data_IF_463450072818
#
_entry.id   IF_463450072818
#
_cell.length_a   1.000
_cell.length_b   1.000
_cell.length_c   1.000
_cell.angle_alpha   90.00
_cell.angle_beta   90.00
_cell.angle_gamma   90.00
#
_symmetry.space_group_name_H-M   'P 1'
#
loop_
_entity.id
_entity.type
_entity.pdbx_description
1 polymer ?
#
# COMPACT_ATOMS: atom_id res chain seq x y z
N UNK A 1 -44.50 20.07 -30.20
CA UNK A 1 -43.88 20.50 -28.93
C UNK A 1 -43.22 19.60 -28.27
N UNK A 2 -44.17 19.10 -27.24
CA UNK A 2 -43.30 17.88 -26.32
C UNK A 2 -42.89 16.54 -26.95
N UNK A 3 -42.51 16.52 -28.39
CA UNK A 3 -41.65 15.33 -28.59
C UNK A 3 -40.13 15.80 -28.49
N UNK A 4 -40.02 17.09 -29.07
CA UNK A 4 -38.43 17.44 -28.85
C UNK A 4 -38.11 17.59 -28.00
N UNK A 5 -39.05 17.83 -26.83
CA UNK A 5 -38.24 17.50 -25.20
C UNK A 5 -37.53 16.35 -24.56
N UNK A 6 -38.92 15.33 -25.25
CA UNK A 6 -38.46 14.33 -24.77
C UNK A 6 -37.22 13.58 -25.50
N UNK A 7 -37.13 13.67 -26.56
CA UNK A 7 -35.96 13.50 -27.57
C UNK A 7 -34.72 13.91 -27.02
N UNK A 8 -34.98 14.95 -26.90
CA UNK A 8 -33.78 16.03 -25.95
C UNK A 8 -33.49 15.55 -24.82
N UNK A 9 -34.05 15.41 -24.22
CA UNK A 9 -33.82 14.30 -22.67
C UNK A 9 -33.08 13.18 -23.08
N UNK A 10 -33.94 12.49 -23.97
CA UNK A 10 -33.26 11.12 -23.95
C UNK A 10 -32.19 10.77 -24.31
N UNK A 11 -31.85 11.66 -25.63
CA UNK A 11 -30.41 11.65 -26.09
C UNK A 11 -29.44 12.96 -25.08
N UNK A 12 -29.47 13.03 -24.27
CA UNK A 12 -28.33 14.24 -23.20
C UNK A 12 -28.39 13.15 -22.32
N UNK A 13 -29.56 12.36 -21.80
CA UNK A 13 -29.20 11.24 -20.64
C UNK A 13 -28.48 9.72 -21.46
N UNK A 14 -28.66 9.24 -22.08
CA UNK A 14 -27.90 8.18 -22.91
C UNK A 14 -26.82 8.67 -22.72
N UNK A 15 -26.01 10.16 -23.34
CA UNK A 15 -24.59 10.68 -23.79
C UNK A 15 -24.29 10.39 -22.27
N UNK A 16 -24.50 11.04 -21.35
CA UNK A 16 -23.97 11.41 -19.71
C UNK A 16 -23.67 10.01 -19.35
N UNK A 17 -24.77 8.98 -19.12
CA UNK A 17 -24.40 7.70 -18.62
C UNK A 17 -23.97 6.96 -19.52
N UNK A 18 -24.13 6.80 -21.02
CA UNK A 18 -22.79 6.15 -21.57
C UNK A 18 -21.50 6.36 -21.60
N UNK A 19 -21.01 7.93 -21.13
CA UNK A 19 -19.67 8.15 -20.95
C UNK A 19 -18.89 7.19 -19.55
N UNK A 20 -19.77 7.69 -18.61
CA UNK A 20 -19.79 6.88 -17.31
C UNK A 20 -20.00 5.75 -16.98
N UNK A 21 -20.68 4.71 -17.76
CA UNK A 21 -20.27 3.27 -18.22
C UNK A 21 -18.41 2.55 -18.71
N UNK A 22 -18.54 3.84 -19.63
CA UNK A 22 -17.29 3.33 -20.69
C UNK A 22 -15.92 3.71 -19.59
N UNK A 23 -16.10 4.72 -19.16
CA UNK A 23 -15.38 5.46 -17.54
C UNK A 23 -14.74 4.27 -17.30
N UNK A 24 -16.07 3.90 -16.20
CA UNK A 24 -15.53 2.89 -15.21
C UNK A 24 -15.42 1.49 -15.69
N UNK A 25 -15.72 0.91 -17.13
CA UNK A 25 -15.10 0.17 -17.75
C UNK A 25 -13.19 -0.05 -17.89
N UNK A 26 -13.22 1.22 -18.29
CA UNK A 26 -11.26 1.70 -18.69
C UNK A 26 -10.77 1.50 -17.26
N UNK A 27 -11.48 2.09 -16.10
CA UNK A 27 -10.72 2.14 -14.67
C UNK A 27 -10.72 0.59 -13.95
N UNK A 28 -11.95 -0.13 -14.42
CA UNK A 28 -11.95 -1.33 -13.74
C UNK A 28 -10.79 -2.31 -14.40
N UNK A 29 -10.69 -2.53 -16.10
CA UNK A 29 -9.74 -2.94 -17.15
C UNK A 29 -7.99 -2.78 -16.34
N UNK A 30 -7.57 -1.23 -16.10
CA UNK A 30 -6.65 -0.76 -15.62
C UNK A 30 -6.38 -1.41 -14.34
N UNK A 31 -7.29 -1.58 -13.54
CA UNK A 31 -7.25 -1.74 -12.21
C UNK A 31 -6.37 -3.85 -12.31
N UNK A 32 -7.29 -4.20 -13.53
CA UNK A 32 -7.06 -5.08 -13.66
C UNK A 32 -5.46 -5.67 -13.68
N UNK A 33 -4.55 -5.08 -15.06
CA UNK A 33 -3.54 -5.01 -15.24
C UNK A 33 -2.70 -4.28 -14.81
N UNK A 34 -2.64 -3.99 -13.67
CA UNK A 34 -1.89 -3.42 -12.28
C UNK A 34 -1.73 -4.21 -11.91
N UNK A 35 -3.09 -5.25 -11.54
CA UNK A 35 -2.51 -6.47 -10.58
C UNK A 35 -1.92 -7.60 -10.99
N UNK A 36 -2.39 -7.78 -12.26
CA UNK A 36 -1.57 -8.69 -12.92
C UNK A 36 0.15 -8.82 -13.13
N UNK A 37 0.48 -7.20 -13.09
CA UNK A 37 1.97 -7.00 -13.43
C UNK A 37 2.64 -7.17 -12.11
N UNK A 38 2.04 -7.25 -11.06
CA UNK A 38 2.62 -7.49 -9.93
C UNK A 38 2.90 -9.10 -9.24
N UNK A 39 1.92 -9.48 -10.33
CA UNK A 39 2.28 -11.58 -10.32
C UNK A 39 3.31 -12.10 -11.05
N UNK A 40 4.13 -11.05 -11.28
CA UNK A 40 5.32 -11.88 -11.97
C UNK A 40 6.74 -12.10 -11.14
N UNK A 41 6.69 -11.79 -10.14
CA UNK A 41 7.79 -11.60 -8.37
C UNK A 41 8.03 -13.19 -8.19
N UNK A 42 8.59 -14.18 -8.19
CA UNK A 42 7.83 -15.51 -7.12
C UNK A 42 9.08 -15.79 -6.08
N UNK A 43 9.27 -14.37 -5.56
CA UNK A 43 9.91 -14.20 -4.28
C UNK A 43 8.61 -13.39 -3.48
N UNK A 44 7.35 -13.09 -4.19
CA UNK A 44 6.37 -12.48 -2.95
C UNK A 44 5.40 -13.55 -2.74
N UNK A 45 5.65 -14.73 -2.54
CA UNK A 45 4.82 -15.87 -1.72
C UNK A 45 5.02 -15.81 -0.37
N UNK A 46 5.02 -14.35 -0.11
CA UNK A 46 4.94 -14.20 1.68
C UNK A 46 3.75 -13.83 2.12
N UNK A 47 3.49 -14.99 2.52
CA UNK A 47 1.48 -15.43 2.72
C UNK A 47 1.08 -14.19 3.48
N UNK A 48 1.90 -12.90 4.07
CA UNK A 48 1.22 -11.91 3.82
C UNK A 48 0.45 -10.90 3.20
N UNK A 49 1.02 -10.95 1.66
CA UNK A 49 0.38 -10.21 1.08
C UNK A 49 -1.62 -10.94 0.39
N UNK A 50 -1.79 -11.74 1.03
CA UNK A 50 -2.62 -11.81 0.44
C UNK A 50 -4.16 -11.03 1.33
N UNK A 51 -3.04 -9.97 2.35
CA UNK A 51 -3.98 -9.20 3.32
C UNK A 51 -2.70 -8.22 3.71
N UNK A 52 -2.15 -8.38 2.51
CA UNK A 52 -0.73 -7.42 3.08
C UNK A 52 -0.90 -6.15 2.51
N UNK A 53 -0.17 -5.02 3.22
CA UNK A 53 -0.29 -3.66 3.09
C UNK A 53 0.87 -3.31 1.71
N UNK A 54 0.88 -2.80 1.13
CA UNK A 54 1.71 -2.49 0.29
C UNK A 54 2.94 -1.40 0.62
N UNK A 55 4.23 -1.15 0.65
CA UNK A 55 4.42 -0.34 1.29
C UNK A 55 4.33 1.18 0.78
N UNK A 56 3.97 1.29 -0.26
CA UNK A 56 3.24 2.97 -0.88
C UNK A 56 2.01 3.09 0.05
N UNK A 57 1.09 2.15 1.09
CA UNK A 57 0.35 2.32 1.52
C UNK A 57 0.51 2.56 2.97
N UNK A 58 1.76 1.72 3.06
CA UNK A 58 2.04 2.49 4.36
C UNK A 58 2.33 3.59 5.28
N UNK A 59 3.20 3.83 3.78
CA UNK A 59 3.54 5.53 3.86
C UNK A 59 2.55 6.45 3.33
N UNK A 60 1.66 6.06 3.05
CA UNK A 60 0.37 7.10 3.17
C UNK A 60 -0.44 7.10 3.90
N UNK A 61 -0.71 5.73 4.84
CA UNK A 61 -1.46 5.86 6.12
C UNK A 61 -0.81 6.31 7.25
N UNK A 62 0.72 6.14 7.52
CA UNK A 62 1.57 6.92 8.17
C UNK A 62 2.30 8.26 7.89
N UNK A 63 1.62 8.86 6.98
CA UNK A 63 2.19 10.12 6.71
C UNK A 63 3.61 10.18 6.81
N UNK A 64 4.38 9.70 6.21
CA UNK A 64 5.59 9.71 5.84
C UNK A 64 6.54 9.67 4.81
N UNK A 65 7.23 9.95 3.99
CA UNK A 65 7.95 9.61 3.20
C UNK A 65 8.38 8.93 2.89
N UNK A 66 8.36 7.56 1.54
CA UNK A 66 9.02 6.73 1.01
C UNK A 66 10.45 6.99 1.60
N UNK A 67 10.64 5.19 1.98
CA UNK A 67 12.63 5.18 2.12
C UNK A 67 12.97 5.61 1.45
N UNK A 68 14.07 6.35 1.62
CA UNK A 68 15.54 6.56 0.33
C UNK A 68 16.46 5.69 0.76
N UNK A 69 17.06 5.00 0.28
CA UNK A 69 18.31 4.09 -0.02
C UNK A 69 17.86 2.78 1.59
N UNK A 70 16.61 2.45 1.66
CA UNK A 70 16.68 1.50 2.35
C UNK A 70 16.25 2.18 3.95
N UNK A 71 16.57 3.43 4.36
CA UNK A 71 16.66 4.04 5.48
C UNK A 71 14.87 5.15 5.61
N UNK A 72 14.73 4.59 6.30
CA UNK A 72 13.22 5.25 6.59
C UNK A 72 13.50 6.24 7.70
N UNK A 73 12.95 7.25 8.05
CA UNK A 73 12.53 7.63 9.74
C UNK A 73 11.89 7.57 10.37
N UNK A 74 12.55 6.53 11.33
CA UNK A 74 11.75 5.38 12.24
C UNK A 74 11.09 6.42 13.29
N UNK A 75 11.96 7.14 13.72
CA UNK A 75 11.03 8.82 14.54
C UNK A 75 10.02 9.31 14.26
N UNK A 76 9.38 9.18 12.86
CA UNK A 76 8.54 9.97 12.58
C UNK A 76 7.16 9.05 12.23
N UNK A 77 7.80 7.73 11.79
CA UNK A 77 7.05 6.84 11.89
C UNK A 77 6.33 6.47 13.19
N UNK A 78 6.91 5.81 14.22
CA UNK A 78 6.64 5.88 15.20
C UNK A 78 5.83 7.02 15.97
N UNK A 79 6.19 7.91 15.46
CA UNK A 79 5.44 9.70 16.66
C UNK A 79 4.15 9.30 15.75
N UNK A 80 3.97 9.16 14.31
CA UNK A 80 2.80 9.56 13.84
C UNK A 80 1.95 7.92 14.05
N UNK A 81 2.48 7.49 14.46
CA UNK A 81 1.69 6.07 14.79
C UNK A 81 1.02 5.65 15.82
N UNK A 82 2.05 6.42 16.38
CA UNK A 82 1.60 6.35 18.59
C UNK A 82 0.38 7.61 18.18
N UNK A 83 0.45 8.76 17.40
CA UNK A 83 -1.12 9.73 17.43
C UNK A 83 -1.91 9.13 17.07
N UNK A 84 -2.10 8.08 15.88
CA UNK A 84 -2.83 7.56 15.37
C UNK A 84 -3.89 6.59 15.51
N UNK A 85 -3.05 5.85 16.07
CA UNK A 85 -3.07 4.62 17.26
C UNK A 85 -4.53 4.98 18.60
N UNK A 86 -3.70 6.11 19.04
CA UNK A 86 -4.07 6.85 19.81
C UNK A 86 -5.71 7.21 20.18
N UNK A 87 -5.41 7.99 19.17
CA UNK A 87 -6.70 8.66 17.94
C UNK A 87 -7.90 7.63 17.88
N UNK A 88 -7.46 6.43 16.98
CA UNK A 88 -8.71 5.58 16.28
C UNK A 88 -8.82 4.00 17.74
N UNK A 89 -8.45 4.49 18.77
CA UNK A 89 -9.05 3.47 20.47
C UNK A 89 -10.18 3.13 20.00
N UNK A 90 -10.56 1.69 19.77
CA UNK A 90 -12.11 1.42 19.64
C UNK A 90 -12.66 1.66 21.27
N UNK A 91 -11.88 1.74 22.05
CA UNK A 91 -12.54 2.15 23.78
C UNK A 91 -12.41 3.34 23.96
N UNK A 92 -12.31 4.35 22.65
CA UNK A 92 -12.47 6.02 23.08
C UNK A 92 -13.91 6.35 21.64
N UNK A 93 -14.07 5.32 20.87
CA UNK A 93 -14.93 5.48 19.85
C UNK A 93 -14.21 5.47 18.86
N UNK A 94 -13.07 5.19 18.67
CA UNK A 94 -12.38 4.78 17.45
C UNK A 94 -12.69 3.70 16.97
N UNK A 95 -12.48 3.12 15.68
CA UNK A 95 -12.50 2.29 14.49
C UNK A 95 -11.18 1.08 15.15
N UNK A 96 -11.75 -0.23 15.19
CA UNK A 96 -10.83 -1.39 15.51
C UNK A 96 -9.76 -1.46 14.16
N UNK A 97 -10.87 -1.62 12.92
CA UNK A 97 -10.11 -1.78 11.16
C UNK A 97 -8.84 -0.58 11.23
N UNK A 98 -9.37 0.39 11.50
CA UNK A 98 -8.63 1.78 11.68
C UNK A 98 -6.94 1.59 12.51
N UNK A 99 -7.02 1.31 13.49
CA UNK A 99 -6.24 1.16 14.62
C UNK A 99 -5.87 -0.64 13.68
N UNK A 100 -6.05 -1.67 13.42
CA UNK A 100 -5.17 -2.34 12.61
C UNK A 100 -4.86 -2.18 11.95
N UNK A 101 -5.39 -1.06 10.74
CA UNK A 101 -4.41 -0.72 9.64
C UNK A 101 -3.67 0.18 10.18
N UNK A 102 -3.23 0.70 10.66
CA UNK A 102 -2.54 1.86 11.08
C UNK A 102 -1.34 0.26 11.81
N UNK A 103 -1.36 0.02 12.84
CA UNK A 103 -0.40 -1.28 13.06
C UNK A 103 0.06 -2.17 12.05
N UNK A 104 -0.81 -2.89 11.19
CA UNK A 104 0.02 -2.90 9.98
C UNK A 104 1.25 -2.70 8.53
N UNK A 105 0.47 -1.01 8.73
CA UNK A 105 1.47 0.15 8.29
C UNK A 105 3.02 -0.07 8.87
N UNK A 106 3.02 0.23 10.46
CA UNK A 106 3.94 0.30 11.27
C UNK A 106 5.01 -1.05 11.01
N UNK A 107 4.63 -2.03 11.18
CA UNK A 107 4.79 -3.36 10.94
C UNK A 107 5.58 -3.57 9.04
N UNK A 108 4.48 -3.14 8.60
CA UNK A 108 5.28 -3.20 6.84
C UNK A 108 6.81 -2.29 6.89
N UNK A 109 6.83 -0.85 7.40
CA UNK A 109 7.63 0.08 7.66
C UNK A 109 8.57 -0.39 8.40
N UNK A 110 8.07 -1.09 8.78
CA UNK A 110 9.80 -1.71 10.04
C UNK A 110 10.39 -2.99 9.45
N UNK A 111 9.74 -3.69 9.00
CA UNK A 111 10.20 -4.76 7.97
C UNK A 111 11.14 -4.45 6.84
N UNK A 112 10.57 -3.28 6.31
CA UNK A 112 10.96 -2.49 5.10
C UNK A 112 13.43 -2.02 5.36
N UNK A 113 12.61 -1.40 6.39
CA UNK A 113 14.16 -1.46 7.41
C UNK A 113 14.71 -2.22 7.49
N UNK A 114 14.11 -3.43 8.33
CA UNK A 114 15.29 -4.39 8.40
C UNK A 114 15.60 -5.47 7.15
N UNK A 115 14.75 -5.44 6.40
CA UNK A 115 15.29 -6.03 5.06
C UNK A 115 16.18 -4.95 4.18
N UNK A 116 16.16 -3.94 4.36
CA UNK A 116 17.04 -2.98 3.79
C UNK A 116 19.06 -3.11 4.88
N UNK A 117 18.96 -3.50 5.58
CA UNK A 117 19.96 -3.56 7.09
C UNK A 117 20.82 -4.71 6.93
N UNK A 118 19.89 -6.03 6.64
CA UNK A 118 20.25 -7.11 6.23
C UNK A 118 21.00 -7.03 5.24
N UNK A 119 20.24 -6.77 4.18
CA UNK A 119 21.04 -6.56 2.74
C UNK A 119 22.09 -5.62 2.76
N UNK A 120 22.60 -4.82 3.35
CA UNK A 120 23.83 -4.00 3.23
C UNK A 120 24.67 -4.91 4.28
N UNK A 121 23.99 -5.42 5.46
CA UNK A 121 25.21 -6.07 6.24
C UNK A 121 25.66 -7.00 4.78
N UNK A 122 24.53 -8.25 4.59
CA UNK A 122 25.02 -9.32 3.63
C UNK A 122 26.12 -8.75 2.55
N UNK A 123 25.63 -7.34 1.83
CA UNK A 123 27.07 -6.88 1.14
C UNK A 123 28.21 -6.43 1.53
N UNK A 124 28.14 -5.80 2.49
CA UNK A 124 29.33 -6.01 3.49
C UNK A 124 30.28 -7.51 3.73
N UNK A 125 29.79 -8.23 3.91
CA UNK A 125 29.88 -9.77 4.24
C UNK A 125 30.68 -10.28 2.91
N UNK A 126 30.14 -9.74 1.90
CA UNK A 126 30.21 -10.25 0.18
C UNK A 126 32.00 -9.99 0.17
N UNK A 127 31.41 -7.93 0.41
CA UNK A 127 32.57 -7.40 0.19
C UNK A 127 33.78 -7.66 0.48
N UNK A 128 33.80 -7.56 2.30
CA UNK A 128 35.30 -8.35 3.32
C UNK A 128 35.42 -9.72 2.92
N UNK A 129 34.90 -10.37 1.69
CA UNK A 129 35.51 -12.07 1.59
C UNK A 129 34.46 -13.11 2.61
N UNK A 130 33.28 -13.98 2.05
CA UNK A 130 32.37 -14.39 2.60
C UNK A 130 33.24 -15.42 3.98
N UNK A 131 32.98 -14.94 4.94
CA UNK A 131 33.17 -15.82 6.15
C UNK A 131 32.00 -15.96 7.12
N UNK A 132 31.16 -17.19 6.39
CA UNK A 132 29.92 -17.46 7.09
C UNK A 132 29.99 -17.83 8.52
N UNK A 133 29.21 -17.30 9.14
CA UNK A 133 29.03 -17.40 10.77
C UNK A 133 28.27 -18.82 10.76
N UNK A 134 29.14 -19.88 10.80
CA UNK A 134 28.34 -21.02 11.46
C UNK A 134 27.88 -21.79 12.44
N UNK A 135 27.33 -20.69 13.74
CA UNK A 135 26.65 -20.74 14.89
C UNK A 135 26.41 -19.53 15.08
N UNK A 136 25.03 -20.08 15.68
CA UNK A 136 24.42 -18.72 15.85
C UNK A 136 23.48 -19.60 17.23
N UNK A 137 24.42 -19.19 18.68
CA UNK A 137 23.59 -19.76 19.82
C UNK A 137 22.20 -19.50 19.98
#
# INVERSE_FOLDING_TARGET
MAHRIVTQVLVTGARVFGRAFGEAYKQASASQKYQQAMQGNPTASNTLSSAGLTLDEACRILNVPPPKQGQADLTKVHDNFKRLFDINDPKKGGSFYLQSKILRARERLELEVREAQEAAEREEELRRGWQPRIYRD
#
